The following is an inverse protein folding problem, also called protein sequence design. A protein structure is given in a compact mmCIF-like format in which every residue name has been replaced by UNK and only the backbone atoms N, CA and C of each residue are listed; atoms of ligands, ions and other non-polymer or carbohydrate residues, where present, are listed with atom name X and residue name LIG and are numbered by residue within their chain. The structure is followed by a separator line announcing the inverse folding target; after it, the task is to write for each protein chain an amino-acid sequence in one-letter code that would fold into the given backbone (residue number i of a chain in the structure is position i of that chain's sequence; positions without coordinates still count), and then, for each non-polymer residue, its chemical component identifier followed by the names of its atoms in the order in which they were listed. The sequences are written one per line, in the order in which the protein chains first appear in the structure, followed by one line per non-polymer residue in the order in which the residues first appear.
data_IF_289791585443
#
_entry.id   IF_289791585443
#
_cell.length_a   1.000
_cell.length_b   1.000
_cell.length_c   1.000
_cell.angle_alpha   90.00
_cell.angle_beta   90.00
_cell.angle_gamma   90.00
#
_symmetry.space_group_name_H-M   'P 1'
#
loop_
_entity.id
_entity.type
_entity.pdbx_description
1 polymer ?
#
# COMPACT_ATOMS: atom_id res chain seq x y z
N UNK A 1 7.51 -9.32 12.59
CA UNK A 1 7.53 -8.62 12.32
C UNK A 1 7.60 -7.31 13.34
N UNK A 2 7.27 -6.23 13.51
CA UNK A 2 7.30 -4.89 14.18
C UNK A 2 6.31 -5.39 15.74
N UNK A 3 5.25 -5.77 16.13
CA UNK A 3 4.65 -6.11 16.79
C UNK A 3 4.84 -7.32 17.54
N UNK A 4 5.38 -8.55 16.81
CA UNK A 4 6.04 -9.76 17.46
C UNK A 4 7.35 -9.14 18.62
N UNK A 5 7.56 -7.98 17.77
CA UNK A 5 9.01 -7.96 18.34
C UNK A 5 9.03 -6.86 20.15
N UNK A 6 7.55 -6.05 19.90
CA UNK A 6 6.94 -5.93 21.13
C UNK A 6 6.86 -6.91 22.38
N UNK A 7 6.80 -8.21 22.20
CA UNK A 7 5.73 -8.80 22.24
C UNK A 7 4.96 -9.52 22.57
N UNK A 8 4.07 -8.86 21.68
CA UNK A 8 2.71 -9.54 21.29
C UNK A 8 2.72 -10.93 20.51
N UNK A 9 1.83 -11.48 20.41
CA UNK A 9 1.47 -12.65 20.13
C UNK A 9 -0.25 -13.33 18.27
N UNK A 10 0.86 -13.26 18.02
CA UNK A 10 -0.21 -12.86 16.17
C UNK A 10 -1.49 -14.51 16.59
N UNK A 11 -2.77 -13.82 16.30
CA UNK A 11 -3.89 -14.18 16.79
C UNK A 11 -4.12 -14.60 18.06
N UNK A 12 -3.65 -13.87 18.90
CA UNK A 12 -3.85 -14.02 20.20
C UNK A 12 -4.65 -12.62 20.94
N UNK A 13 -3.18 -11.92 20.67
CA UNK A 13 -2.97 -10.30 21.07
C UNK A 13 -3.55 -9.80 19.86
N UNK A 14 -3.41 -9.70 18.63
CA UNK A 14 -3.88 -9.13 17.58
C UNK A 14 -4.03 -9.64 16.13
N UNK A 15 -4.86 -9.45 15.53
CA UNK A 15 -5.38 -10.21 14.64
C UNK A 15 -5.58 -9.42 13.06
N UNK A 16 -5.20 -9.92 11.48
CA UNK A 16 -5.89 -8.82 10.45
C UNK A 16 -8.10 -9.42 10.37
N UNK A 17 -8.26 -8.15 10.05
CA UNK A 17 -9.48 -7.78 9.14
C UNK A 17 -9.76 -7.46 8.42
N UNK A 18 -10.46 -8.13 6.78
CA UNK A 18 -10.60 -7.53 5.93
C UNK A 18 -11.86 -6.69 5.73
N UNK A 19 -11.62 -5.11 5.09
CA UNK A 19 -12.91 -4.20 5.10
C UNK A 19 -14.04 -4.84 4.54
N UNK A 20 -15.05 -4.93 4.97
CA UNK A 20 -16.30 -5.94 4.50
C UNK A 20 -17.13 -5.02 3.29
N UNK A 21 -17.51 -5.88 2.71
CA UNK A 21 -18.44 -5.56 1.40
C UNK A 21 -19.53 -4.67 1.47
N UNK A 22 -19.08 -3.58 0.76
CA UNK A 22 -19.49 -2.24 1.00
C UNK A 22 -21.31 -2.40 0.32
N UNK A 23 -21.69 -2.88 -1.11
CA UNK A 23 -22.72 -2.79 -1.68
C UNK A 23 -22.13 -4.09 -3.19
N UNK A 24 -23.73 -4.31 -3.32
CA UNK A 24 -23.31 -5.31 -4.51
C UNK A 24 -22.97 -4.34 -5.93
N UNK A 25 -21.92 -5.00 -6.46
CA UNK A 25 -21.67 -4.51 -7.71
C UNK A 25 -20.54 -3.72 -7.70
N UNK A 26 -20.10 -2.94 -6.59
CA UNK A 26 -18.42 -2.85 -5.45
C UNK A 26 -17.45 -3.79 -5.66
N UNK A 27 -16.35 -3.89 -6.64
CA UNK A 27 -15.38 -5.05 -6.83
C UNK A 27 -14.86 -4.92 -4.98
N UNK A 28 -14.74 -6.03 -5.18
CA UNK A 28 -13.63 -6.10 -3.49
C UNK A 28 -12.07 -5.91 -3.90
N UNK A 29 -11.84 -4.68 -3.59
CA UNK A 29 -10.24 -4.12 -3.40
C UNK A 29 -9.87 -3.82 -2.07
N UNK A 30 -8.16 -4.61 -2.81
CA UNK A 30 -7.38 -3.84 -1.13
C UNK A 30 -6.48 -2.96 -2.10
N UNK A 31 -6.14 -2.22 -0.59
CA UNK A 31 -5.45 -1.17 -0.49
C UNK A 31 -3.98 -1.50 -0.14
N UNK A 32 -2.77 -0.85 -0.87
CA UNK A 32 -1.73 -1.44 0.09
C UNK A 32 -0.60 -0.50 -0.45
N UNK A 33 0.26 0.10 -0.17
CA UNK A 33 1.36 0.32 -0.13
C UNK A 33 2.52 -0.70 -1.04
N UNK A 34 3.50 -0.81 -1.83
CA UNK A 34 4.52 -1.23 -2.40
C UNK A 34 5.91 -0.10 -2.40
N UNK A 35 6.50 -0.32 -1.30
CA UNK A 35 8.18 -0.29 -1.38
C UNK A 35 8.82 -0.59 -2.17
N UNK A 36 9.94 0.84 -2.62
CA UNK A 36 10.18 0.80 -3.58
C UNK A 36 11.78 0.87 -3.84
N UNK A 37 12.77 0.45 -3.94
CA UNK A 37 14.39 0.75 -4.57
C UNK A 37 14.69 1.36 -5.61
N UNK A 38 14.99 3.07 -5.28
CA UNK A 38 15.72 3.29 -6.25
C UNK A 38 16.85 3.80 -6.69
N UNK A 39 17.43 3.67 -7.69
CA UNK A 39 19.00 4.23 -8.12
C UNK A 39 19.08 5.53 -8.13
N UNK A 40 19.99 6.74 -7.82
CA UNK A 40 19.64 8.09 -7.82
C UNK A 40 20.81 8.18 -9.68
N UNK A 41 20.10 8.93 -10.22
CA UNK A 41 20.32 9.44 -11.77
C UNK A 41 22.07 9.54 -11.83
N UNK A 42 22.39 10.45 -10.45
CA UNK A 42 23.68 10.96 -10.26
C UNK A 42 24.26 10.60 -9.93
N UNK A 43 24.18 8.62 -9.52
CA UNK A 43 24.88 7.89 -8.24
C UNK A 43 26.34 8.00 -8.62
N UNK A 44 27.28 8.17 -7.77
CA UNK A 44 28.69 8.30 -8.02
C UNK A 44 29.05 6.67 -8.82
N UNK A 45 28.61 5.51 -8.03
CA UNK A 45 28.68 3.89 -8.32
C UNK A 45 27.34 3.22 -9.19
N UNK A 46 26.84 3.90 -10.18
CA UNK A 46 26.32 3.38 -10.31
C UNK A 46 25.83 1.54 -10.62
N UNK A 47 26.67 0.81 -11.24
CA UNK A 47 26.93 -0.60 -11.04
C UNK A 47 26.96 -0.74 -9.72
N UNK A 48 27.79 -0.56 -9.02
CA UNK A 48 27.40 -1.16 -7.61
C UNK A 48 26.02 -0.67 -6.40
N UNK A 49 25.67 0.25 -7.20
CA UNK A 49 23.76 0.76 -6.95
C UNK A 49 22.74 -0.48 -6.82
N UNK A 50 23.06 -0.40 -8.78
CA UNK A 50 22.35 -1.84 -9.15
C UNK A 50 22.42 -2.99 -8.55
N UNK A 51 23.45 -3.52 -8.40
CA UNK A 51 24.20 -4.80 -7.91
C UNK A 51 23.34 -4.73 -6.31
N UNK A 52 23.81 -3.61 -5.47
CA UNK A 52 22.80 -3.78 -4.65
C UNK A 52 21.43 -3.52 -4.40
N UNK A 53 20.51 -3.14 -5.27
CA UNK A 53 19.11 -3.41 -5.77
C UNK A 53 18.74 -4.34 -5.64
N UNK A 54 19.24 -5.44 -6.58
CA UNK A 54 19.70 -6.51 -7.33
C UNK A 54 19.41 -7.23 -6.37
N UNK A 55 20.47 -7.51 -5.25
CA UNK A 55 20.83 -8.10 -4.46
C UNK A 55 19.43 -8.28 -3.21
N UNK A 56 18.90 -7.16 -3.12
CA UNK A 56 18.08 -6.97 -1.97
C UNK A 56 16.93 -7.43 -2.59
N UNK A 57 16.19 -7.18 -3.90
CA UNK A 57 14.64 -7.51 -3.99
C UNK A 57 15.04 -8.59 -4.97
N UNK A 58 15.95 -9.44 -5.52
CA UNK A 58 15.86 -10.57 -6.73
C UNK A 58 15.95 -11.90 -5.68
N UNK A 59 17.20 -11.74 -4.38
CA UNK A 59 17.30 -12.62 -3.44
C UNK A 59 16.26 -12.84 -3.02
N UNK A 60 15.47 -14.42 -2.90
CA UNK A 60 14.13 -14.81 -2.31
C UNK A 60 14.44 -14.67 -0.35
N UNK A 61 15.70 -15.32 -0.33
CA UNK A 61 15.85 -15.35 1.43
C UNK A 61 16.43 -13.85 2.24
N UNK A 62 17.09 -12.84 1.54
CA UNK A 62 17.17 -11.59 1.84
C UNK A 62 15.78 -11.12 1.96
N UNK A 63 15.05 -11.64 0.89
CA UNK A 63 13.36 -10.65 0.79
C UNK A 63 12.35 -11.60 1.92
N UNK A 64 12.61 -12.44 2.39
CA UNK A 64 12.13 -13.02 3.09
C UNK A 64 12.42 -12.68 4.61
N UNK A 65 13.55 -12.49 4.84
CA UNK A 65 14.58 -11.81 6.29
C UNK A 65 13.82 -10.82 6.35
N UNK A 66 13.27 -9.69 5.67
CA UNK A 66 13.11 -8.02 5.23
C UNK A 66 11.85 -8.31 5.75
N UNK A 67 10.80 -9.18 5.29
CA UNK A 67 9.43 -9.42 5.46
C UNK A 67 8.93 -9.66 7.04
N UNK A 68 9.93 -10.61 7.59
CA UNK A 68 10.00 -11.46 8.90
C UNK A 68 10.01 -10.02 9.79
N UNK A 69 11.77 -9.09 10.00
CA UNK A 69 11.28 -7.95 10.09
C UNK A 69 10.35 -6.87 10.44
N UNK A 70 10.29 -6.28 8.87
CA UNK A 70 9.31 -5.29 8.83
C UNK A 70 7.61 -5.96 8.99
N UNK A 71 7.30 -7.26 9.41
CA UNK A 71 5.56 -7.57 9.58
C UNK A 71 4.81 -7.48 8.11
N UNK A 72 5.80 -6.86 6.98
CA UNK A 72 5.01 -6.89 5.83
C UNK A 72 5.13 -7.97 4.76
N UNK A 73 4.44 -8.67 3.48
CA UNK A 73 4.75 -9.68 2.86
C UNK A 73 5.80 -9.20 1.76
N UNK A 74 6.34 -10.35 1.41
CA UNK A 74 7.41 -9.65 0.24
C UNK A 74 6.93 -9.47 -0.81
N UNK A 75 7.36 -8.69 -1.62
CA UNK A 75 7.04 -8.16 -3.25
C UNK A 75 7.66 -9.55 -4.01
N UNK A 76 8.60 -10.53 -3.40
CA UNK A 76 9.50 -11.45 -4.18
C UNK A 76 8.66 -12.75 -4.51
N UNK A 77 7.76 -13.19 -5.41
CA UNK A 77 6.95 -13.93 -5.20
C UNK A 77 7.56 -15.80 -5.16
N UNK A 78 8.73 -15.57 -4.87
CA UNK A 78 9.68 -16.83 -4.59
C UNK A 78 9.72 -17.04 -3.31
N UNK A 79 8.84 -16.58 -2.32
CA UNK A 79 9.67 -16.43 -0.59
C UNK A 79 8.56 -17.79 -0.48
N UNK A 80 8.70 -18.89 0.24
CA UNK A 80 8.22 -19.51 0.63
C UNK A 80 6.88 -18.85 2.06
N UNK A 81 5.34 -18.88 1.77
CA UNK A 81 4.74 -18.48 2.67
C UNK A 81 5.13 -19.29 4.13
N UNK A 82 5.41 -20.22 4.32
CA UNK A 82 5.64 -20.47 5.26
C UNK A 82 6.42 -20.12 6.68
N UNK A 83 7.34 -19.13 6.27
CA UNK A 83 7.83 -18.40 7.33
C UNK A 83 6.57 -17.14 7.77
N UNK A 84 5.29 -17.12 6.98
CA UNK A 84 4.53 -16.08 7.39
C UNK A 84 3.91 -16.57 9.01
N UNK A 85 3.53 -15.18 9.69
CA UNK A 85 2.86 -15.43 10.94
C UNK A 85 0.86 -15.73 10.32
N UNK A 86 0.56 -16.62 11.34
CA UNK A 86 -1.10 -16.57 11.35
C UNK A 86 -1.52 -15.18 10.38
N UNK A 87 -1.42 -13.99 10.90
CA UNK A 87 -1.80 -12.78 10.63
C UNK A 87 -1.38 -12.36 9.53
N UNK A 88 -0.22 -12.38 9.09
CA UNK A 88 0.57 -12.15 7.72
C UNK A 88 -0.25 -13.23 6.51
N UNK A 89 -0.46 -14.57 7.33
CA UNK A 89 -1.12 -15.41 5.98
C UNK A 89 -2.51 -14.84 5.34
N UNK A 90 -3.12 -14.32 6.66
CA UNK A 90 -4.95 -13.94 6.47
C UNK A 90 -5.05 -12.66 5.33
N UNK A 91 -3.64 -11.86 5.45
CA UNK A 91 -3.66 -10.94 4.81
C UNK A 91 -3.15 -11.17 3.29
N UNK A 92 -2.22 -12.03 3.01
CA UNK A 92 -1.86 -12.48 1.75
C UNK A 92 -3.16 -13.12 1.25
N UNK A 93 -3.63 -14.06 1.82
CA UNK A 93 -5.24 -14.96 1.54
C UNK A 93 -6.25 -13.53 0.85
N UNK A 94 -5.91 -12.65 1.82
CA UNK A 94 -6.92 -11.19 1.36
C UNK A 94 -6.65 -10.73 0.00
N UNK A 95 -5.33 -10.68 0.15
CA UNK A 95 -4.90 -10.09 -1.31
C UNK A 95 -5.19 -11.20 -2.52
N UNK A 96 -4.86 -12.56 -2.48
CA UNK A 96 -5.03 -13.17 -3.06
C UNK A 96 -6.18 -13.48 -3.92
N UNK A 97 -7.48 -12.87 -2.73
CA UNK A 97 -8.56 -13.13 -3.12
C UNK A 97 -9.48 -11.72 -4.02
N UNK A 98 -8.69 -11.17 -3.74
CA UNK A 98 -8.93 -9.73 -4.16
C UNK A 98 -8.75 -9.51 -6.02
N UNK A 99 -10.13 -8.40 -5.97
CA UNK A 99 -10.44 -8.46 -7.58
C UNK A 99 -9.23 -7.43 -8.30
N UNK A 100 -8.88 -6.62 -7.06
CA UNK A 100 -8.34 -5.75 -7.58
C UNK A 100 -7.54 -5.05 -6.24
N UNK A 101 -5.99 -4.84 -7.09
CA UNK A 101 -4.82 -4.09 -5.82
C UNK A 101 -5.18 -2.49 -6.32
N UNK A 102 -5.22 -1.62 -5.76
CA UNK A 102 -4.81 -0.29 -5.67
C UNK A 102 -3.93 0.05 -4.79
N UNK A 103 -3.00 0.91 -5.30
CA UNK A 103 -1.80 2.25 -4.42
C UNK A 103 -3.05 2.98 -3.66
N UNK A 104 -2.29 3.63 -2.47
CA UNK A 104 -3.14 4.94 -1.38
C UNK A 104 -2.96 6.04 -2.78
N UNK A 105 -4.08 6.46 -2.87
CA UNK A 105 -4.76 7.92 -3.39
C UNK A 105 -3.65 8.59 -4.07
N UNK A 106 -2.96 9.28 -2.61
CA UNK A 106 -2.19 10.61 -2.28
C UNK A 106 -0.97 10.19 -2.83
N UNK A 107 -0.38 9.29 -2.87
CA UNK A 107 0.61 8.21 -3.20
C UNK A 107 1.06 7.99 -4.94
N UNK A 108 -0.58 7.72 -5.45
CA UNK A 108 -1.08 7.59 -6.97
C UNK A 108 -1.24 8.80 -7.37
N UNK A 109 -1.40 9.96 -7.10
CA UNK A 109 -1.77 10.95 -7.72
C UNK A 109 -0.87 12.38 -7.90
N UNK A 110 -0.43 12.94 -8.54
CA UNK A 110 0.20 14.25 -8.48
C UNK A 110 0.08 15.00 -7.16
N UNK A 111 1.45 15.37 -6.47
CA UNK A 111 0.58 16.13 -5.19
C UNK A 111 -0.16 17.15 -5.01
N UNK A 112 0.11 18.10 -5.85
CA UNK A 112 -1.07 19.41 -5.85
C UNK A 112 -2.75 18.52 -5.99
N UNK A 113 -2.86 17.67 -6.77
CA UNK A 113 -4.21 16.98 -7.19
C UNK A 113 -4.44 16.31 -6.03
N UNK A 114 -3.86 15.29 -5.59
CA UNK A 114 -3.52 14.66 -3.97
C UNK A 114 -4.45 15.71 -2.88
N UNK A 115 -3.90 16.71 -2.33
CA UNK A 115 -4.68 17.48 -1.79
C UNK A 115 -5.97 17.84 -2.33
N UNK A 116 -6.14 18.10 -2.85
CA UNK A 116 -7.52 18.34 -3.03
C UNK A 116 -9.00 17.47 -3.14
N UNK A 117 -8.65 16.15 -3.73
CA UNK A 117 -9.02 15.16 -3.28
C UNK A 117 -8.90 14.27 -1.87
N UNK A 118 -8.12 14.60 -0.98
CA UNK A 118 -7.67 14.38 0.21
C UNK A 118 -9.17 15.73 0.79
N UNK A 119 -8.98 16.99 0.61
CA UNK A 119 -9.86 17.35 1.20
C UNK A 119 -11.45 16.96 0.78
N UNK A 120 -11.35 16.58 -0.27
CA UNK A 120 -12.97 16.13 -0.84
C UNK A 120 -13.55 15.15 0.20
N UNK A 121 -12.34 14.00 0.15
CA UNK A 121 -12.91 13.53 1.50
C UNK A 121 -12.99 13.45 2.44
N UNK A 122 -11.96 14.34 3.33
CA UNK A 122 -12.70 14.99 4.58
C UNK A 122 -13.95 15.75 4.59
N UNK A 123 -14.50 16.73 3.49
CA UNK A 123 -15.61 17.30 3.56
C UNK A 123 -16.78 16.60 3.73
N UNK A 124 -16.66 15.72 2.47
CA UNK A 124 -17.63 14.17 2.08
C UNK A 124 -18.08 13.63 3.58
N UNK A 125 -16.75 13.14 4.60
CA UNK A 125 -17.26 12.51 5.52
C UNK A 125 -18.05 13.06 6.67
N UNK A 126 -17.52 14.35 6.90
CA UNK A 126 -18.40 15.52 7.13
C UNK A 126 -19.83 15.75 7.32
N UNK A 127 -19.76 16.03 6.05
CA UNK A 127 -21.06 16.33 5.61
C UNK A 127 -21.54 15.82 4.03
N UNK A 128 -22.39 14.80 3.89
CA UNK A 128 -22.26 14.44 2.46
C UNK A 128 -23.78 14.96 1.68
N UNK A 129 -24.31 15.63 2.57
CA UNK A 129 -25.95 16.13 1.60
C UNK A 129 -25.47 16.65 0.72
N UNK A 130 -24.36 17.41 0.57
CA UNK A 130 -24.05 18.06 -0.71
C UNK A 130 -22.84 17.68 -1.74
N UNK A 131 -22.44 16.02 -1.38
CA UNK A 131 -21.57 15.56 -2.66
C UNK A 131 -21.56 16.28 -4.07
N UNK A 132 -22.85 16.48 -4.82
CA UNK A 132 -23.10 16.45 -6.60
C UNK A 132 -21.94 17.80 -6.55
N UNK A 133 -21.97 19.25 -5.39
CA UNK A 133 -21.44 20.21 -5.35
C UNK A 133 -19.76 19.62 -5.10
N UNK A 134 -19.70 19.02 -3.77
CA UNK A 134 -18.31 18.80 -3.61
C UNK A 134 -17.44 18.14 -5.11
N UNK A 135 -18.03 17.08 -5.71
CA UNK A 135 -18.18 16.58 -6.78
C UNK A 135 -17.13 17.49 -8.20
N UNK A 136 -17.85 18.23 -7.94
CA UNK A 136 -18.14 19.61 -9.20
C UNK A 136 -16.96 20.39 -9.00
N UNK A 137 -16.91 20.90 -7.79
CA UNK A 137 -15.98 21.85 -7.11
C UNK A 137 -14.24 21.27 -7.06
N UNK A 138 -14.32 19.83 -6.37
CA UNK A 138 -12.95 19.11 -6.71
C UNK A 138 -12.41 18.81 -7.94
N UNK A 139 -13.42 18.78 -9.23
CA UNK A 139 -13.08 18.73 -10.51
C UNK A 139 -12.44 19.52 -11.38
N UNK A 140 -13.18 20.84 -10.82
CA UNK A 140 -12.82 21.97 -11.23
C UNK A 140 -10.96 22.53 -10.68
N UNK A 141 -11.09 22.10 -9.24
CA UNK A 141 -9.84 22.66 -8.93
C UNK A 141 -9.01 21.42 -8.92
N UNK A 142 -8.77 20.32 -9.07
CA UNK A 142 -8.16 19.55 -9.80
C UNK A 142 -7.41 19.63 -11.21
N UNK A 143 -8.35 20.07 -11.96
CA UNK A 143 -8.02 20.19 -13.44
C UNK A 143 -7.16 21.53 -13.24
N UNK A 144 -7.23 22.50 -12.55
CA UNK A 144 -6.45 23.00 -11.89
C UNK A 144 -4.89 23.11 -11.68
N UNK A 145 -4.90 22.23 -10.58
CA UNK A 145 -4.24 21.34 -9.75
C UNK A 145 -2.91 20.64 -10.73
N UNK A 146 -3.03 20.10 -11.62
CA UNK A 146 -2.85 19.25 -12.92
C UNK A 146 -2.22 20.38 -13.65
N UNK A 147 -2.28 21.93 -13.79
CA UNK A 147 -1.14 22.49 -14.56
C UNK A 147 -0.25 22.77 -13.66
N UNK A 148 0.41 22.57 -12.84
CA UNK A 148 1.50 23.14 -11.66
C UNK A 148 2.13 21.80 -12.10
#
# INVERSE_FOLDING_TARGET
GYWNGNGLKPAEDYDFFEFPAITDGVANAVVGPVDGLVVSANAANVKGAEELVTFLVADKDVQGNWAQIQGALSANVNVDPAIYTPVMKKALDTIKAAQAFAFNYDLATPPPVAEVGLSMFAKFMDDPSGYEGLLQESQTAAAEAFKQ
#
